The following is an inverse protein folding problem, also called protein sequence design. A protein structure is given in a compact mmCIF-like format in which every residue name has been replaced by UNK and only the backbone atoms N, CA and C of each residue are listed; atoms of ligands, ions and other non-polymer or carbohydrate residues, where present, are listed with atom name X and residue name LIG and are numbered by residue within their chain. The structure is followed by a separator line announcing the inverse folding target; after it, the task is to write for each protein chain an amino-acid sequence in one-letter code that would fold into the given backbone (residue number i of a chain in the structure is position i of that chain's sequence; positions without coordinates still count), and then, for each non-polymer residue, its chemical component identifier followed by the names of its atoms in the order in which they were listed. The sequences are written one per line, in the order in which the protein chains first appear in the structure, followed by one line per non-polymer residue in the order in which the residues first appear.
data_IF_227434312308
#
_entry.id   IF_227434312308
#
_cell.length_a   1.000
_cell.length_b   1.000
_cell.length_c   1.000
_cell.angle_alpha   90.00
_cell.angle_beta   90.00
_cell.angle_gamma   90.00
#
_symmetry.space_group_name_H-M   'P 1'
#
loop_
_entity.id
_entity.type
_entity.pdbx_description
1 polymer ?
#
# COMPACT_ATOMS: atom_id res chain seq x y z
N UNK A 1 21.94 1.89 -8.95
CA UNK A 1 22.91 0.92 -7.50
C UNK A 1 22.06 -0.28 -8.40
N UNK A 2 23.25 -1.13 -8.96
CA UNK A 2 23.32 -2.31 -8.65
C UNK A 2 23.40 -3.12 -7.77
N UNK A 3 22.53 -3.50 -6.76
CA UNK A 3 22.26 -3.93 -5.76
C UNK A 3 21.34 -5.33 -5.69
N UNK A 4 22.02 -6.34 -5.78
CA UNK A 4 20.89 -7.56 -5.76
C UNK A 4 20.10 -7.42 -4.09
N UNK A 5 18.54 -7.65 -4.98
CA UNK A 5 17.53 -7.55 -3.59
C UNK A 5 17.99 -9.06 -2.63
N UNK A 6 18.18 -9.44 -1.90
CA UNK A 6 17.98 -10.81 -1.27
C UNK A 6 16.65 -10.44 0.43
N UNK A 7 15.63 -11.23 0.00
CA UNK A 7 14.80 -11.26 1.73
C UNK A 7 14.77 -12.20 1.95
N UNK A 8 15.22 -12.39 3.44
CA UNK A 8 15.31 -13.57 4.26
C UNK A 8 14.59 -13.50 5.40
N UNK A 9 13.46 -13.93 5.84
CA UNK A 9 12.33 -13.92 7.29
C UNK A 9 12.24 -15.20 7.41
N UNK A 10 12.57 -14.83 8.47
CA UNK A 10 12.90 -16.30 9.81
C UNK A 10 11.97 -15.80 10.89
N UNK A 11 10.83 -16.57 11.00
CA UNK A 11 9.31 -16.26 12.23
C UNK A 11 8.72 -17.35 12.29
N UNK A 12 8.03 -16.93 13.80
CA UNK A 12 7.12 -18.26 14.19
C UNK A 12 5.79 -18.51 13.48
N UNK A 13 5.35 -19.53 13.36
CA UNK A 13 3.90 -20.03 12.63
C UNK A 13 3.62 -20.67 14.14
N UNK A 14 1.70 -20.48 13.78
CA UNK A 14 0.88 -20.98 14.85
C UNK A 14 1.16 -22.42 15.12
N UNK A 15 1.14 -23.33 14.12
CA UNK A 15 1.09 -24.63 13.86
C UNK A 15 2.04 -25.32 13.35
N UNK A 16 3.47 -24.44 13.16
CA UNK A 16 4.83 -25.36 12.56
C UNK A 16 5.73 -24.60 13.23
N UNK A 17 6.82 -25.83 12.92
CA UNK A 17 8.10 -25.04 13.08
C UNK A 17 8.48 -23.64 12.10
N UNK A 18 9.60 -23.14 13.09
CA UNK A 18 9.95 -21.49 12.14
C UNK A 18 10.05 -21.83 11.06
N UNK A 19 9.34 -20.71 10.43
CA UNK A 19 8.66 -20.51 8.87
C UNK A 19 10.02 -19.84 8.38
N UNK A 20 10.29 -20.16 6.96
CA UNK A 20 11.56 -19.24 6.53
C UNK A 20 11.22 -18.71 5.00
N UNK A 21 10.98 -17.31 4.63
CA UNK A 21 10.95 -17.36 3.23
C UNK A 21 12.36 -16.91 2.67
N UNK A 22 12.13 -16.74 1.34
CA UNK A 22 14.02 -16.55 1.11
C UNK A 22 13.09 -16.04 -0.51
N UNK A 23 13.66 -14.67 -0.98
CA UNK A 23 13.70 -14.35 -1.82
C UNK A 23 15.30 -13.94 -2.57
N UNK A 24 15.33 -14.71 -3.80
CA UNK A 24 16.66 -14.27 -3.97
C UNK A 24 16.88 -14.37 -5.54
N UNK A 25 17.91 -13.34 -6.32
CA UNK A 25 17.82 -13.34 -7.79
C UNK A 25 18.18 -14.67 -8.04
N UNK A 26 17.55 -14.65 -9.32
CA UNK A 26 17.67 -16.01 -10.55
C UNK A 26 19.01 -16.78 -10.32
N UNK A 27 20.19 -17.71 -9.74
CA UNK A 27 21.10 -17.87 -9.76
C UNK A 27 21.42 -18.82 -8.62
N UNK A 28 20.60 -17.72 -7.40
CA UNK A 28 20.87 -18.03 -6.01
C UNK A 28 20.58 -19.20 -5.06
N UNK A 29 19.31 -20.11 -5.76
CA UNK A 29 18.79 -20.97 -5.67
C UNK A 29 19.63 -22.46 -5.94
N UNK A 30 19.64 -22.59 -4.03
CA UNK A 30 20.05 -24.09 -4.38
C UNK A 30 19.27 -25.44 -4.34
N UNK A 31 19.36 -25.83 -5.60
CA UNK A 31 18.53 -27.00 -5.99
C UNK A 31 18.17 -28.23 -4.62
N UNK A 32 17.68 -28.33 -3.84
CA UNK A 32 17.24 -29.65 -2.61
C UNK A 32 15.67 -29.34 -2.95
N UNK A 33 15.40 -30.64 -2.63
CA UNK A 33 13.98 -31.33 -3.13
C UNK A 33 13.18 -30.86 -1.81
N UNK A 34 13.42 -30.20 -0.85
CA UNK A 34 12.45 -29.39 0.11
C UNK A 34 11.68 -28.08 -0.54
N UNK A 35 12.26 -27.87 -1.35
CA UNK A 35 11.93 -26.67 -1.93
C UNK A 35 10.22 -26.24 -2.43
N UNK A 36 9.49 -27.45 -2.86
CA UNK A 36 8.42 -27.47 -3.36
C UNK A 36 6.97 -27.09 -2.66
N UNK A 37 7.11 -27.43 -1.51
CA UNK A 37 6.26 -26.90 -0.64
C UNK A 37 6.25 -25.76 0.15
N UNK A 38 7.75 -24.87 0.43
CA UNK A 38 8.36 -23.77 0.59
C UNK A 38 7.43 -22.64 -0.20
N UNK A 39 8.16 -23.22 -1.78
CA UNK A 39 7.89 -22.14 -3.05
C UNK A 39 6.24 -22.27 -2.81
N UNK A 40 5.37 -23.19 -2.43
CA UNK A 40 3.98 -22.68 -2.69
C UNK A 40 3.10 -22.17 -1.56
N UNK A 41 3.60 -22.43 -0.33
CA UNK A 41 3.33 -21.53 0.79
C UNK A 41 3.78 -20.02 0.43
N UNK A 42 5.10 -19.87 -0.21
CA UNK A 42 5.39 -18.40 -0.43
C UNK A 42 4.80 -18.08 -1.15
N UNK A 43 4.19 -18.27 -2.53
CA UNK A 43 3.64 -18.29 -3.83
C UNK A 43 2.02 -17.73 -3.35
N UNK A 44 1.05 -18.60 -2.04
CA UNK A 44 0.10 -18.17 -1.45
C UNK A 44 0.39 -16.84 -0.35
N UNK A 45 1.70 -17.08 0.07
CA UNK A 45 1.43 -15.61 0.91
C UNK A 45 1.98 -14.14 -0.20
N UNK A 46 2.43 -13.95 -1.25
CA UNK A 46 2.99 -13.64 -1.71
C UNK A 46 2.78 -13.28 -3.29
N UNK A 47 1.81 -13.87 -3.44
CA UNK A 47 1.23 -14.26 -4.62
C UNK A 47 2.33 -14.09 -6.07
N UNK A 48 1.98 -13.67 -7.23
CA UNK A 48 3.20 -13.72 -8.39
C UNK A 48 4.42 -12.54 -7.64
N UNK A 49 4.64 -12.54 -6.92
CA UNK A 49 5.52 -11.06 -6.23
C UNK A 49 6.91 -11.69 -5.97
N UNK A 50 7.23 -12.22 -6.83
CA UNK A 50 8.60 -13.10 -6.98
C UNK A 50 9.60 -11.90 -7.03
N UNK A 51 11.46 -12.16 -7.42
CA UNK A 51 12.29 -11.47 -6.78
C UNK A 51 12.25 -9.95 -7.98
N UNK A 52 11.73 -10.50 -9.27
CA UNK A 52 11.52 -9.71 -10.59
C UNK A 52 10.70 -8.04 -10.54
N UNK A 53 9.35 -8.29 -9.25
CA UNK A 53 8.52 -8.07 -8.85
C UNK A 53 9.21 -6.49 -7.92
N UNK A 54 9.61 -6.92 -6.92
CA UNK A 54 10.50 -6.28 -6.01
C UNK A 54 11.22 -5.74 -6.40
N UNK A 55 12.27 -6.00 -7.43
CA UNK A 55 13.28 -5.03 -8.28
C UNK A 55 12.99 -4.19 -8.59
N UNK A 56 11.58 -4.59 -9.32
CA UNK A 56 10.98 -3.56 -10.46
C UNK A 56 10.06 -2.37 -9.24
N UNK A 57 9.25 -3.05 -7.90
CA UNK A 57 9.07 -1.81 -7.02
C UNK A 57 10.44 -1.07 -6.34
N UNK A 58 11.55 -1.48 -6.36
CA UNK A 58 12.85 -0.86 -5.83
C UNK A 58 12.85 0.48 -6.72
N UNK A 59 13.05 -0.37 -8.22
CA UNK A 59 13.48 0.85 -9.22
C UNK A 59 12.63 2.43 -9.17
N UNK A 60 10.89 1.69 -8.98
CA UNK A 60 10.18 2.74 -8.68
C UNK A 60 10.35 3.93 -7.86
N UNK A 61 10.66 2.95 -6.68
CA UNK A 61 11.26 3.67 -5.30
C UNK A 61 12.38 4.23 -5.22
N UNK A 62 13.46 3.93 -6.10
CA UNK A 62 14.58 4.95 -6.38
C UNK A 62 14.53 6.10 -6.94
N UNK A 63 13.51 6.34 -8.29
CA UNK A 63 12.71 7.17 -8.26
C UNK A 63 11.90 8.47 -7.63
N UNK A 64 11.20 7.65 -6.76
CA UNK A 64 10.48 8.79 -5.89
C UNK A 64 11.14 9.45 -5.11
N UNK A 65 12.31 8.74 -4.64
CA UNK A 65 13.41 9.67 -3.87
C UNK A 65 13.39 10.84 -4.26
N UNK A 66 13.61 11.25 -5.63
CA UNK A 66 14.25 12.34 -6.80
C UNK A 66 13.00 13.67 -6.08
N UNK A 67 11.85 13.39 -5.92
CA UNK A 67 10.91 13.81 -5.08
C UNK A 67 11.45 15.15 -3.56
N UNK A 68 11.42 14.44 -2.92
CA UNK A 68 12.69 14.78 -1.31
C UNK A 68 13.54 15.73 -1.87
N UNK A 69 13.66 16.65 -1.69
CA UNK A 69 15.58 17.56 -2.49
C UNK A 69 16.09 17.83 -0.88
N UNK A 70 17.24 16.89 -0.39
CA UNK A 70 18.11 16.89 0.17
C UNK A 70 18.37 18.15 -0.07
N UNK A 71 18.84 19.45 1.13
CA UNK A 71 20.11 20.63 0.92
C UNK A 71 21.17 20.44 1.50
N UNK A 72 21.78 19.04 1.67
CA UNK A 72 22.92 18.72 1.85
C UNK A 72 24.67 19.37 1.13
N UNK A 73 24.81 20.14 2.40
CA UNK A 73 25.97 20.93 2.39
C UNK A 73 26.94 19.52 2.47
N UNK A 74 27.72 19.20 1.44
CA UNK A 74 28.66 18.51 0.99
C UNK A 74 29.49 18.56 2.36
N UNK A 75 30.28 17.78 3.30
CA UNK A 75 31.69 17.18 3.80
C UNK A 75 31.26 16.55 4.94
N UNK A 76 30.22 16.55 5.56
CA UNK A 76 29.87 15.27 7.22
C UNK A 76 28.76 14.61 6.86
N UNK A 77 28.68 14.69 6.22
CA UNK A 77 27.10 14.07 5.67
C UNK A 77 27.13 12.63 5.39
N UNK A 78 28.02 12.22 4.80
CA UNK A 78 28.04 10.63 3.84
C UNK A 78 27.48 9.59 4.78
N UNK A 79 28.03 9.47 6.03
CA UNK A 79 27.89 8.37 6.91
C UNK A 79 26.15 8.63 7.41
N UNK A 80 25.85 9.70 7.81
CA UNK A 80 24.26 9.95 8.15
C UNK A 80 23.49 9.60 6.96
N UNK A 81 24.21 9.99 5.69
CA UNK A 81 22.95 10.11 4.66
C UNK A 81 23.18 8.28 4.34
N UNK A 82 24.50 7.45 4.21
CA UNK A 82 24.27 6.00 4.34
C UNK A 82 23.66 5.39 4.94
N UNK A 83 23.32 5.75 6.78
CA UNK A 83 22.70 5.36 7.50
C UNK A 83 20.79 5.64 7.16
N UNK A 84 20.70 6.69 6.81
CA UNK A 84 19.39 7.48 6.41
C UNK A 84 19.16 6.49 5.18
N UNK A 85 19.73 6.29 4.21
CA UNK A 85 19.12 5.18 3.07
C UNK A 85 18.95 3.67 3.02
N UNK A 86 20.09 3.21 4.24
CA UNK A 86 19.72 1.97 5.30
C UNK A 86 18.25 1.59 5.87
N UNK A 87 17.87 2.76 6.88
CA UNK A 87 16.97 2.73 7.51
C UNK A 87 15.75 3.06 6.36
N UNK A 88 15.33 3.84 5.70
CA UNK A 88 14.77 4.32 4.19
C UNK A 88 14.33 2.74 3.71
N UNK A 89 15.47 2.57 2.99
CA UNK A 89 15.13 0.71 2.33
C UNK A 89 14.13 -0.31 3.78
N UNK A 90 14.86 -0.28 4.62
CA UNK A 90 14.43 -1.41 5.37
C UNK A 90 12.82 -0.85 5.62
N UNK A 91 12.56 0.65 6.28
CA UNK A 91 11.44 0.94 6.47
C UNK A 91 9.79 0.77 5.21
N UNK A 92 10.68 1.18 4.38
CA UNK A 92 9.90 0.62 2.72
C UNK A 92 9.87 -0.55 2.03
N UNK A 93 10.32 -1.32 2.40
CA UNK A 93 10.20 -2.87 2.28
C UNK A 93 9.79 -3.32 3.27
N UNK A 94 9.80 -3.32 4.29
CA UNK A 94 8.60 -3.35 5.58
C UNK A 94 7.13 -3.25 5.26
N UNK A 95 7.15 -1.95 4.91
CA UNK A 95 5.64 -1.35 4.44
C UNK A 95 5.21 -2.02 3.24
N UNK A 96 5.99 -2.13 2.21
CA UNK A 96 5.43 -3.13 1.02
C UNK A 96 5.21 -4.69 1.13
N UNK A 97 5.70 -5.03 2.52
CA UNK A 97 5.72 -6.34 2.53
C UNK A 97 4.24 -6.46 3.47
N UNK A 98 3.92 -5.60 4.74
CA UNK A 98 3.21 -5.57 5.48
C UNK A 98 1.50 -5.32 4.31
N UNK A 99 1.41 -4.24 3.11
CA UNK A 99 0.51 -3.93 2.47
C UNK A 99 0.04 -5.57 1.34
N UNK A 100 1.62 -5.84 0.94
CA UNK A 100 1.07 -7.05 0.17
C UNK A 100 0.50 -8.47 1.23
N UNK A 101 0.87 -8.57 2.15
CA UNK A 101 0.79 -9.54 3.04
C UNK A 101 -0.75 -9.58 3.44
N UNK A 102 -1.40 -7.85 3.79
CA UNK A 102 -2.51 -7.87 4.40
C UNK A 102 -3.46 -7.87 3.30
N UNK A 103 -3.31 -7.63 1.93
CA UNK A 103 -4.50 -7.43 0.45
C UNK A 103 -4.45 -9.24 0.46
N UNK A 104 -3.36 -9.99 0.22
CA UNK A 104 -3.63 -11.29 0.16
C UNK A 104 -4.00 -12.31 1.34
N UNK A 105 -4.08 -11.95 2.02
CA UNK A 105 -5.36 -12.86 3.12
C UNK A 105 -6.49 -12.02 3.14
N UNK A 106 -6.38 -10.50 2.71
CA UNK A 106 -8.00 -10.06 2.90
C UNK A 106 -8.83 -10.78 1.31
N UNK A 107 -8.18 -10.85 0.42
CA UNK A 107 -8.33 -11.68 -0.64
C UNK A 107 -8.70 -13.56 -0.72
N UNK A 108 -8.26 -13.81 0.08
CA UNK A 108 -8.16 -15.44 0.73
C UNK A 108 -8.93 -15.34 1.76
N UNK A 109 -8.78 -15.04 2.77
CA UNK A 109 -9.79 -15.16 4.01
C UNK A 109 -10.57 -13.84 4.60
N UNK A 110 -11.38 -12.77 3.95
CA UNK A 110 -11.59 -11.91 4.19
C UNK A 110 -12.21 -11.57 5.35
N UNK A 111 -13.15 -12.25 6.24
CA UNK A 111 -13.95 -12.21 6.65
C UNK A 111 -13.23 -12.30 8.79
N UNK A 112 -12.33 -13.28 8.36
CA UNK A 112 -11.43 -13.62 9.77
C UNK A 112 -10.33 -12.68 9.81
N UNK A 113 -9.51 -12.40 8.19
CA UNK A 113 -8.46 -11.25 8.05
C UNK A 113 -9.21 -9.77 8.82
N UNK A 114 -10.29 -9.52 8.06
CA UNK A 114 -10.80 -7.84 8.89
C UNK A 114 -10.99 -8.37 10.46
N UNK A 115 -11.63 -9.38 10.93
CA UNK A 115 -11.57 -9.32 12.59
C UNK A 115 -10.37 -9.16 13.15
N UNK A 116 -9.23 -9.88 12.42
CA UNK A 116 -7.88 -9.57 13.32
C UNK A 116 -7.34 -8.35 12.80
N UNK A 117 -7.37 -7.53 11.57
CA UNK A 117 -6.56 -6.04 11.36
C UNK A 117 -7.58 -5.42 12.26
N UNK A 118 -8.65 -5.23 12.44
CA UNK A 118 -9.36 -4.40 12.82
C UNK A 118 -9.20 -4.19 14.65
N UNK A 119 -9.47 -5.72 15.02
CA UNK A 119 -8.58 -6.14 16.75
C UNK A 119 -6.73 -5.24 16.80
N UNK A 120 -6.76 -5.38 15.55
CA UNK A 120 -4.90 -4.87 15.82
C UNK A 120 -4.72 -3.47 15.82
N UNK A 121 -5.60 -2.70 14.97
CA UNK A 121 -5.88 -1.09 14.85
C UNK A 121 -6.65 -0.82 15.89
N UNK A 122 -7.12 -1.64 16.89
CA UNK A 122 -8.07 -1.51 18.32
C UNK A 122 -6.83 -1.37 19.15
N UNK A 123 -6.20 -1.87 18.95
CA UNK A 123 -4.95 -2.17 19.92
C UNK A 123 -4.14 -1.32 19.94
N UNK A 124 -3.49 -0.86 18.39
CA UNK A 124 -2.35 0.20 18.24
C UNK A 124 -3.08 1.66 18.24
N UNK A 125 -4.26 1.76 18.62
CA UNK A 125 -5.04 3.10 18.53
C UNK A 125 -4.74 3.64 20.16
N UNK A 126 -4.62 2.63 21.21
CA UNK A 126 -4.31 3.14 22.21
C UNK A 126 -2.47 4.34 22.43
N UNK A 127 -1.65 3.31 21.46
CA UNK A 127 -0.16 3.69 21.28
C UNK A 127 0.35 5.11 21.22
N UNK A 128 -0.84 5.91 20.27
CA UNK A 128 -1.25 7.43 20.20
C UNK A 128 -0.86 8.12 21.09
N UNK A 129 -1.44 7.84 22.70
CA UNK A 129 -1.27 7.88 23.48
C UNK A 129 -0.48 7.85 24.64
N UNK A 130 0.95 7.32 24.41
CA UNK A 130 2.54 7.26 24.25
C UNK A 130 2.35 5.91 25.78
N UNK A 131 1.36 5.42 26.63
CA UNK A 131 1.70 4.27 27.12
C UNK A 131 0.64 2.94 26.76
N UNK A 132 1.09 1.90 26.06
CA UNK A 132 1.30 0.64 25.80
C UNK A 132 2.17 0.08 25.19
N UNK A 133 3.29 -0.71 25.69
CA UNK A 133 3.54 -1.69 24.82
C UNK A 133 2.50 -2.71 24.21
N UNK A 134 2.27 -2.63 22.75
CA UNK A 134 1.34 -3.59 22.27
C UNK A 134 1.75 -4.93 22.98
N UNK A 135 0.86 -5.42 23.68
CA UNK A 135 1.12 -6.63 25.04
C UNK A 135 0.91 -8.06 23.69
N UNK A 136 2.28 -8.47 23.97
CA UNK A 136 2.34 -9.35 23.06
C UNK A 136 1.34 -10.78 23.66
N UNK A 137 1.13 -10.73 24.57
CA UNK A 137 0.25 -11.87 25.41
C UNK A 137 -1.34 -11.39 24.58
N UNK A 138 -1.85 -10.53 24.68
CA UNK A 138 -3.25 -9.57 23.94
C UNK A 138 -2.90 -10.60 22.31
N UNK A 139 -2.01 -10.43 21.69
CA UNK A 139 -1.81 -10.74 20.35
C UNK A 139 -1.97 -12.42 20.00
N UNK A 140 -1.44 -12.61 21.33
CA UNK A 140 -1.33 -14.82 21.01
C UNK A 140 -2.60 -14.96 21.22
N UNK A 141 -2.91 -14.83 22.21
CA UNK A 141 -4.80 -15.02 22.14
C UNK A 141 -5.82 -14.43 21.06
N UNK A 142 -5.67 -13.27 20.23
CA UNK A 142 -5.84 -13.03 19.32
C UNK A 142 -5.68 -14.01 18.01
N UNK A 143 -4.59 -14.65 17.93
CA UNK A 143 -4.36 -15.53 16.60
C UNK A 143 -4.49 -16.93 17.07
N UNK A 144 -4.89 -17.55 18.21
CA UNK A 144 -5.24 -18.57 18.26
C UNK A 144 -6.70 -18.66 18.56
N UNK A 145 -7.59 -18.19 18.73
CA UNK A 145 -9.02 -18.00 19.32
C UNK A 145 -9.87 -18.59 17.80
N UNK A 146 -9.39 -17.84 16.22
CA UNK A 146 -10.47 -18.29 15.36
C UNK A 146 -9.97 -19.02 14.15
N UNK A 147 -8.14 -19.61 14.09
CA UNK A 147 -7.30 -19.90 12.92
C UNK A 147 -7.90 -21.49 12.95
N UNK A 148 -8.01 -22.26 12.57
CA UNK A 148 -8.03 -23.54 11.93
C UNK A 148 -6.37 -24.04 11.89
N UNK A 149 -5.81 -25.05 12.70
CA UNK A 149 -4.88 -25.24 12.63
C UNK A 149 -4.07 -26.54 10.65
N UNK A 150 -5.25 -26.46 10.07
CA UNK A 150 -5.49 -26.94 8.86
C UNK A 150 -5.31 -25.90 7.82
N UNK A 151 -5.32 -24.80 8.22
CA UNK A 151 -5.32 -23.82 7.36
C UNK A 151 -4.04 -22.56 7.34
N UNK A 152 -3.24 -23.53 6.35
CA UNK A 152 -1.68 -22.73 6.16
C UNK A 152 -1.42 -21.60 6.20
N UNK A 153 -2.32 -20.83 5.37
CA UNK A 153 -2.48 -19.39 5.34
C UNK A 153 -2.73 -18.37 6.39
N UNK A 154 -3.25 -18.90 6.84
CA UNK A 154 -3.63 -18.56 7.94
C UNK A 154 -2.91 -18.05 9.43
N UNK A 155 -2.67 -19.39 9.25
CA UNK A 155 -1.96 -19.92 10.35
C UNK A 155 0.06 -19.99 10.26
N UNK A 156 0.41 -19.39 9.02
CA UNK A 156 1.11 -18.74 8.54
C UNK A 156 1.71 -16.89 8.66
N UNK A 157 0.14 -16.58 7.88
CA UNK A 157 0.41 -15.21 7.01
C UNK A 157 -0.39 -14.26 8.29
N UNK A 158 -0.65 -14.71 9.56
CA UNK A 158 -1.49 -13.65 10.45
C UNK A 158 0.00 -13.36 11.54
N UNK A 159 0.75 -14.32 11.95
CA UNK A 159 2.10 -14.45 12.90
C UNK A 159 2.74 -13.84 11.85
N UNK A 160 2.77 -13.53 10.69
CA UNK A 160 3.96 -12.95 9.65
C UNK A 160 3.39 -11.58 9.26
N UNK A 161 2.34 -11.26 9.10
CA UNK A 161 1.61 -9.48 9.37
C UNK A 161 1.71 -8.98 11.08
N UNK A 162 1.63 -9.74 11.80
CA UNK A 162 1.60 -9.10 13.15
C UNK A 162 3.17 -8.64 13.62
N UNK A 163 4.33 -10.11 13.03
CA UNK A 163 5.80 -10.06 13.50
C UNK A 163 6.40 -8.60 12.58
N UNK A 164 5.76 -8.39 11.03
CA UNK A 164 6.17 -7.14 10.57
C UNK A 164 5.89 -5.84 10.81
N UNK A 165 4.40 -5.98 11.05
CA UNK A 165 3.78 -4.72 12.10
C UNK A 165 5.19 -4.15 13.12
N UNK A 166 4.89 -5.20 14.21
CA UNK A 166 5.84 -5.07 15.34
C UNK A 166 7.13 -4.50 14.84
N UNK A 167 7.74 -4.80 13.81
CA UNK A 167 9.61 -4.57 13.64
C UNK A 167 9.14 -3.30 13.13
N UNK A 168 8.11 -3.26 11.89
CA UNK A 168 8.37 -1.59 11.51
C UNK A 168 8.10 -1.05 12.95
N UNK A 169 6.96 -1.06 13.51
CA UNK A 169 7.19 0.10 14.46
C UNK A 169 8.19 0.26 15.34
N UNK A 170 9.05 -1.07 16.23
CA UNK A 170 10.13 -0.71 16.43
C UNK A 170 10.95 0.19 15.78
N UNK A 171 11.30 -0.19 14.53
CA UNK A 171 12.44 0.64 13.48
C UNK A 171 11.98 2.71 13.44
N UNK A 172 10.35 2.55 13.60
CA UNK A 172 10.48 3.49 13.60
C UNK A 172 9.81 4.49 15.09
N UNK A 173 10.05 3.44 16.29
CA UNK A 173 9.97 4.12 17.00
C UNK A 173 11.99 4.46 18.27
N UNK A 174 12.75 3.78 17.70
CA UNK A 174 13.90 3.26 17.59
C UNK A 174 14.91 4.22 17.04
N UNK A 175 14.70 4.10 16.02
CA UNK A 175 15.58 4.81 14.34
C UNK A 175 15.41 5.99 13.86
N UNK A 176 13.77 6.39 13.94
CA UNK A 176 13.32 7.61 13.17
C UNK A 176 13.65 8.77 14.74
N UNK A 177 14.64 10.18 14.08
CA UNK A 177 15.03 11.05 15.56
C UNK A 177 13.58 11.97 15.07
N UNK A 178 12.89 12.28 14.53
CA UNK A 178 11.93 13.27 14.63
C UNK A 178 10.49 12.96 15.22
N UNK A 179 10.42 13.53 16.30
CA UNK A 179 8.90 12.91 16.85
C UNK A 179 7.97 13.68 15.77
N UNK A 180 7.94 14.65 15.25
CA UNK A 180 6.53 14.52 14.32
C UNK A 180 6.65 13.36 13.14
N UNK A 181 8.01 13.40 12.58
CA UNK A 181 7.86 12.54 11.75
C UNK A 181 7.21 11.34 11.90
N UNK A 182 7.79 10.14 13.12
CA UNK A 182 7.61 9.24 13.87
C UNK A 182 6.21 9.08 13.87
N UNK A 183 5.68 10.06 14.54
CA UNK A 183 3.78 10.28 15.04
C UNK A 183 2.88 10.11 13.15
N UNK A 184 3.64 10.80 12.28
CA UNK A 184 3.48 10.55 11.06
C UNK A 184 3.59 9.29 10.44
N UNK A 185 4.22 8.77 10.33
CA UNK A 185 4.52 7.51 10.08
C UNK A 185 4.01 6.42 10.38
N UNK A 186 3.77 6.45 11.61
CA UNK A 186 2.67 5.33 12.38
C UNK A 186 1.26 5.63 11.84
N UNK A 187 1.08 6.59 12.16
CA UNK A 187 -0.59 7.35 11.73
C UNK A 187 -0.62 6.40 10.35
N UNK A 188 -0.03 6.80 9.43
CA UNK A 188 0.05 6.49 7.71
C UNK A 188 -0.21 5.14 7.75
N UNK A 189 0.61 4.41 8.62
CA UNK A 189 0.66 2.64 8.07
C UNK A 189 0.09 2.02 8.96
N UNK A 190 -0.97 3.03 10.21
CA UNK A 190 -2.14 2.28 10.52
C UNK A 190 -3.39 2.87 9.57
N UNK A 191 -3.23 3.93 9.10
CA UNK A 191 -4.75 4.17 7.93
C UNK A 191 -4.36 3.44 6.89
N UNK A 192 -2.74 3.28 6.48
CA UNK A 192 -3.15 1.93 5.50
C UNK A 192 -3.74 0.83 5.45
N UNK A 193 -3.58 0.06 7.01
CA UNK A 193 -3.95 -1.11 6.86
C UNK A 193 -5.18 -0.82 7.37
N UNK A 194 -6.24 0.25 7.67
CA UNK A 194 -7.71 0.34 7.99
C UNK A 194 -8.10 0.73 6.43
N UNK A 195 -7.90 1.16 5.63
CA UNK A 195 -8.28 1.90 4.29
C UNK A 195 -8.05 0.23 3.68
N UNK A 196 -7.09 -0.74 3.74
CA UNK A 196 -7.00 -2.17 2.86
C UNK A 196 -8.58 -2.53 3.34
N UNK A 197 -8.93 -2.65 4.62
CA UNK A 197 -10.21 -3.21 5.28
C UNK A 197 -11.07 -2.54 4.61
N UNK A 198 -11.50 -1.43 4.91
CA UNK A 198 -12.40 -0.33 4.18
C UNK A 198 -12.79 -0.33 2.42
N UNK A 199 -11.83 -0.72 1.98
CA UNK A 199 -11.62 -0.99 0.55
C UNK A 199 -12.18 -2.15 0.42
N UNK A 200 -12.34 -3.39 1.00
CA UNK A 200 -13.42 -4.21 0.85
C UNK A 200 -14.18 -4.37 0.88
N UNK A 201 -14.53 -3.89 2.36
CA UNK A 201 -15.98 -3.58 2.59
C UNK A 201 -17.18 -2.76 1.70
N UNK A 202 -16.08 -1.45 1.55
CA UNK A 202 -16.68 -0.49 0.58
C UNK A 202 -17.11 -1.17 -0.81
N UNK A 203 -16.06 -2.17 -1.29
CA UNK A 203 -16.22 -2.87 -2.62
C UNK A 203 -17.04 -3.99 -2.54
N UNK A 204 -17.23 -4.79 -1.63
CA UNK A 204 -18.44 -6.00 -1.35
C UNK A 204 -20.04 -5.10 -1.26
N UNK A 205 -20.41 -4.48 -0.80
CA UNK A 205 -21.68 -3.45 -0.63
C UNK A 205 -22.22 -3.51 -1.79
N UNK A 206 -21.16 -2.65 -3.13
CA UNK A 206 -21.71 -2.87 -4.58
C UNK A 206 -22.32 -3.92 -5.18
N UNK A 207 -21.88 -5.35 -4.73
CA UNK A 207 -21.73 -6.60 -5.62
C UNK A 207 -23.22 -6.85 -4.87
N UNK A 208 -23.67 -6.74 -3.67
CA UNK A 208 -24.47 -8.21 -3.34
C UNK A 208 -25.54 -7.46 -3.77
N UNK A 209 -25.81 -6.14 -4.37
CA UNK A 209 -27.09 -6.04 -5.07
C UNK A 209 -27.84 -7.39 -6.34
N UNK A 210 -27.46 -7.90 -6.46
CA UNK A 210 -27.48 -8.88 -7.67
C UNK A 210 -28.13 -9.87 -6.61
N UNK A 211 -27.98 -9.67 -5.52
CA UNK A 211 -29.02 -11.20 -4.66
C UNK A 211 -29.83 -10.27 -3.92
N UNK A 212 -31.51 -10.96 -4.25
CA UNK A 212 -32.12 -10.15 -3.18
C UNK A 212 -33.05 -10.72 -2.25
N UNK A 213 -32.36 -10.18 -1.22
CA UNK A 213 -32.69 -10.74 0.17
C UNK A 213 -33.09 -9.38 0.65
N UNK A 214 -34.35 -9.61 1.53
CA UNK A 214 -35.57 -8.80 1.38
C UNK A 214 -35.39 -7.28 2.30
N UNK A 215 -35.85 -6.41 1.84
CA UNK A 215 -35.74 -5.16 2.29
C UNK A 215 -36.37 -4.85 4.24
N UNK A 216 -35.89 -4.93 4.87
CA UNK A 216 -35.83 -4.20 5.86
C UNK A 216 -36.05 -2.38 6.13
N UNK A 217 -37.45 -2.34 5.44
CA UNK A 217 -37.78 -0.93 5.35
C UNK A 217 -38.14 -0.14 6.79
N UNK A 218 -36.79 0.48 7.22
CA UNK A 218 -36.79 1.74 8.18
C UNK A 218 -35.88 2.21 8.18
N UNK A 219 -35.14 2.86 6.97
CA UNK A 219 -34.09 4.24 7.13
C UNK A 219 -34.01 4.95 5.93
N UNK A 220 -34.56 5.47 5.54
CA UNK A 220 -34.41 7.29 4.73
C UNK A 220 -33.49 7.69 4.94
N UNK A 221 -32.55 6.50 4.88
CA UNK A 221 -30.59 7.74 4.92
C UNK A 221 -30.92 7.94 3.27
N UNK A 222 -30.89 9.16 3.28
CA UNK A 222 -30.66 9.91 1.23
C UNK A 222 -29.38 9.10 1.33
N UNK A 223 -29.27 7.97 0.13
CA UNK A 223 -27.96 7.77 -0.50
C UNK A 223 -27.19 8.82 -1.19
N UNK A 224 -25.80 8.72 -0.36
CA UNK A 224 -24.98 9.91 -1.23
C UNK A 224 -24.94 9.56 -2.28
N UNK A 225 -24.84 11.03 -3.38
CA UNK A 225 -24.61 10.58 -5.01
C UNK A 225 -23.40 9.63 -5.43
N UNK A 226 -24.00 8.90 -6.65
CA UNK A 226 -23.00 8.16 -6.84
C UNK A 226 -21.14 8.82 -7.37
N UNK A 227 -21.15 9.92 -7.63
CA UNK A 227 -19.88 10.61 -7.63
C UNK A 227 -19.17 10.68 -6.07
N UNK A 228 -19.83 10.95 -4.93
CA UNK A 228 -19.41 10.47 -3.62
C UNK A 228 -19.11 9.58 -3.55
N UNK A 229 -19.74 8.59 -2.85
CA UNK A 229 -19.68 7.28 -3.31
C UNK A 229 -18.16 6.63 -4.03
N UNK A 230 -18.08 7.17 -5.32
CA UNK A 230 -16.68 6.69 -5.77
C UNK A 230 -15.40 7.38 -5.63
N UNK A 231 -15.96 8.52 -5.39
CA UNK A 231 -14.61 9.39 -4.30
C UNK A 231 -14.27 8.75 -3.47
N UNK A 232 -15.21 8.21 -2.27
CA UNK A 232 -15.07 7.85 -0.60
C UNK A 232 -14.59 6.42 -0.91
N UNK A 233 -14.75 5.48 -2.17
CA UNK A 233 -14.26 4.69 -2.21
C UNK A 233 -12.66 4.70 -2.92
N UNK A 234 -12.24 5.78 -3.86
CA UNK A 234 -11.19 5.54 -4.61
C UNK A 234 -9.77 6.69 -3.04
N UNK A 235 -10.49 7.02 -2.49
CA UNK A 235 -10.04 7.29 -1.41
C UNK A 235 -8.87 6.79 0.00
N UNK A 236 -10.15 5.56 -0.12
CA UNK A 236 -9.65 4.09 0.51
C UNK A 236 -8.57 3.74 -0.27
N UNK A 237 -9.44 2.96 -1.60
CA UNK A 237 -8.51 2.18 -2.72
C UNK A 237 -7.19 2.28 -3.22
N UNK A 238 -6.98 3.74 -3.26
CA UNK A 238 -5.67 4.28 -3.46
C UNK A 238 -4.32 4.55 -3.00
N UNK A 239 -4.60 4.73 -1.69
CA UNK A 239 -3.91 3.98 -0.54
C UNK A 239 -3.11 2.67 -0.83
N UNK A 240 -3.25 2.34 -1.53
CA UNK A 240 -2.90 0.53 -1.80
C UNK A 240 -1.77 1.15 -2.52
N UNK A 241 -1.37 1.73 -2.98
CA UNK A 241 0.07 2.42 -3.60
C UNK A 241 0.74 2.94 -2.88
N UNK A 242 0.39 3.41 -1.80
CA UNK A 242 1.66 3.61 -0.11
C UNK A 242 2.60 4.74 -0.43
N UNK A 243 1.97 5.85 -1.54
CA UNK A 243 2.71 6.88 -2.21
C UNK A 243 3.59 8.13 -0.77
N UNK A 244 2.44 8.10 -0.10
CA UNK A 244 2.15 9.07 1.08
C UNK A 244 3.16 8.63 1.76
N UNK A 245 3.37 7.31 2.42
CA UNK A 245 4.28 6.56 3.43
C UNK A 245 5.71 6.44 2.56
N UNK A 246 6.04 5.99 1.71
CA UNK A 246 6.95 5.92 0.62
C UNK A 246 7.58 7.29 1.07
N UNK A 247 6.99 8.57 0.61
CA UNK A 247 7.67 9.84 0.36
C UNK A 247 7.67 10.14 1.91
N UNK A 248 6.77 9.81 3.10
CA UNK A 248 7.34 9.74 4.62
C UNK A 248 8.21 9.43 4.43
N UNK A 249 8.80 8.17 4.44
CA UNK A 249 9.89 7.31 5.00
C UNK A 249 11.15 8.38 3.83
N UNK A 250 11.09 8.44 2.79
CA UNK A 250 11.97 9.83 2.34
C UNK A 250 12.31 11.00 2.74
N UNK A 251 11.24 11.37 3.21
CA UNK A 251 11.49 12.62 3.99
C UNK A 251 12.61 12.31 5.67
N UNK A 252 13.18 10.97 5.76
CA UNK A 252 14.08 10.75 6.44
C UNK A 252 15.52 11.42 5.65
N UNK A 253 15.74 11.90 4.47
CA UNK A 253 16.72 12.87 4.01
C UNK A 253 17.01 14.10 4.28
N UNK A 254 15.62 14.72 4.85
CA UNK A 254 15.38 16.12 5.14
C UNK A 254 16.24 16.37 6.53
N UNK A 255 16.71 17.64 6.26
CA UNK A 255 17.55 17.77 7.76
C UNK A 255 16.36 18.46 8.61
N UNK A 256 16.75 18.30 10.07
CA UNK A 256 15.47 18.07 10.90
C UNK A 256 14.86 19.39 11.11
N UNK A 257 15.11 20.26 11.03
CA UNK A 257 14.38 22.13 10.68
C UNK A 257 13.55 22.30 9.11
N UNK A 258 14.01 21.03 8.79
CA UNK A 258 12.98 21.34 7.57
C UNK A 258 11.71 20.29 7.86
N UNK A 259 11.59 19.04 8.65
CA UNK A 259 10.36 18.51 9.41
C UNK A 259 9.38 18.83 9.80
N UNK A 260 8.72 19.93 9.13
CA UNK A 260 7.65 20.50 9.61
C UNK A 260 6.57 20.29 9.28
N UNK A 261 5.44 20.55 10.07
CA UNK A 261 3.99 20.12 9.61
C UNK A 261 3.48 20.13 8.34
N UNK A 262 3.04 21.37 8.07
CA UNK A 262 3.13 22.24 6.97
C UNK A 262 4.22 21.21 5.34
N UNK A 263 4.87 21.25 5.83
CA UNK A 263 5.84 20.44 4.61
C UNK A 263 5.17 18.95 4.80
N UNK A 264 5.01 18.49 5.68
CA UNK A 264 4.64 17.10 5.59
C UNK A 264 3.18 17.04 5.36
N UNK A 265 2.30 17.67 5.60
CA UNK A 265 0.49 18.14 5.14
C UNK A 265 1.20 18.34 3.75
N UNK A 266 2.11 19.02 2.69
CA UNK A 266 1.83 19.16 1.39
C UNK A 266 2.90 17.98 0.87
N UNK A 267 3.21 17.07 1.58
CA UNK A 267 3.81 16.06 1.20
C UNK A 267 2.90 14.81 1.00
N UNK A 268 1.90 15.06 1.81
CA UNK A 268 0.70 13.92 2.14
C UNK A 268 0.24 14.42 0.15
N UNK A 269 -0.01 15.24 0.49
CA UNK A 269 -0.96 15.80 -0.61
C UNK A 269 -0.35 15.26 -2.10
N UNK A 270 1.12 15.37 -2.30
CA UNK A 270 1.71 14.41 -3.08
C UNK A 270 1.66 13.46 -3.20
N UNK A 271 1.92 12.77 -2.09
CA UNK A 271 1.47 11.25 -2.17
C UNK A 271 -0.01 10.70 -2.87
N UNK A 272 -1.18 11.63 -2.26
CA UNK A 272 -2.18 11.47 -2.96
C UNK A 272 -2.78 11.54 -3.81
N UNK A 273 -2.16 12.44 -4.32
CA UNK A 273 -2.00 12.37 -5.85
C UNK A 273 -1.31 11.36 -6.72
N UNK A 274 -0.30 10.88 -6.40
CA UNK A 274 0.02 9.47 -6.78
C UNK A 274 -0.54 8.38 -6.77
N UNK A 275 -0.72 8.26 -5.78
CA UNK A 275 -1.69 7.07 -5.25
C UNK A 275 -3.13 7.33 -5.99
N UNK A 276 -3.75 8.23 -6.48
CA UNK A 276 -4.40 8.64 -7.40
C UNK A 276 -4.30 7.77 -8.84
N UNK A 277 -3.13 8.41 -8.99
CA UNK A 277 -2.93 8.24 -10.60
C UNK A 277 -2.24 6.80 -10.86
N UNK A 278 -1.75 6.12 -9.79
CA UNK A 278 -1.20 5.19 -10.11
C UNK A 278 -2.60 4.16 -9.65
N UNK A 279 -3.15 4.19 -8.72
CA UNK A 279 -4.33 3.54 -8.94
C UNK A 279 -5.17 3.41 -9.53
N UNK A 280 -5.94 3.96 -10.35
CA UNK A 280 -6.47 4.82 -11.82
C UNK A 280 -6.05 3.84 -12.90
N UNK A 281 -4.82 3.60 -13.01
CA UNK A 281 -3.66 3.14 -14.15
C UNK A 281 -3.99 1.85 -13.81
N UNK A 282 -3.57 1.23 -12.75
CA UNK A 282 -3.52 -0.19 -12.46
C UNK A 282 -4.89 -0.64 -12.74
N UNK A 283 -5.83 -0.06 -11.91
CA UNK A 283 -7.29 -0.80 -12.12
C UNK A 283 -7.75 -0.58 -13.61
N UNK A 284 -7.43 0.03 -14.26
CA UNK A 284 -7.70 0.06 -15.67
C UNK A 284 -6.91 -0.89 -16.33
N UNK A 285 -5.63 -1.69 -16.22
CA UNK A 285 -4.84 -2.40 -16.65
C UNK A 285 -5.18 -4.23 -16.33
N UNK A 286 -6.23 -3.64 -15.30
CA UNK A 286 -6.25 -5.01 -14.66
C UNK A 286 -7.45 -5.41 -13.81
N UNK A 287 -8.65 -4.79 -14.30
CA UNK A 287 -9.92 -4.86 -13.92
C UNK A 287 -10.64 -6.40 -14.52
N UNK A 288 -10.02 -6.67 -15.77
CA UNK A 288 -10.66 -7.75 -16.00
C UNK A 288 -10.23 -9.30 -15.06
N UNK A 289 -9.55 -9.53 -14.71
CA UNK A 289 -8.64 -10.01 -13.56
C UNK A 289 -8.90 -9.99 -12.32
N UNK A 290 -9.06 -8.59 -11.67
CA UNK A 290 -9.60 -8.22 -10.64
C UNK A 290 -11.40 -8.61 -10.91
N UNK A 291 -12.01 -8.55 -11.75
CA UNK A 291 -13.44 -8.91 -11.41
C UNK A 291 -13.64 -10.05 -11.35
N UNK A 292 -12.45 -11.09 -12.16
CA UNK A 292 -12.79 -12.51 -11.38
C UNK A 292 -12.33 -12.97 -10.45
N UNK A 293 -11.70 -12.06 -9.57
CA UNK A 293 -10.77 -12.60 -8.29
C UNK A 293 -11.69 -11.51 -7.13
N UNK A 294 -12.67 -11.47 -7.69
CA UNK A 294 -13.36 -9.95 -6.77
C UNK A 294 -12.87 -9.28 -5.64
N UNK A 295 -11.01 -8.75 -6.37
CA UNK A 295 -10.81 -7.83 -5.45
C UNK A 295 -10.95 -6.43 -5.62
N UNK A 296 -10.91 -5.70 -4.74
CA UNK A 296 -11.18 -4.06 -4.91
C UNK A 296 -10.90 -3.40 -6.05
N UNK A 297 -11.85 -3.09 -7.06
CA UNK A 297 -11.26 -1.86 -8.25
C UNK A 297 -11.65 -0.93 -8.57
N UNK A 298 -10.92 0.35 -8.55
CA UNK A 298 -11.83 1.73 -8.93
C UNK A 298 -13.01 1.93 -9.92
N UNK A 299 -12.29 1.08 -10.94
CA UNK A 299 -13.00 0.98 -12.50
C UNK A 299 -14.28 0.03 -12.09
N UNK A 300 -14.38 -1.09 -11.62
CA UNK A 300 -15.46 -2.00 -11.65
C UNK A 300 -16.32 -1.46 -10.80
N UNK A 301 -15.80 -0.59 -9.84
CA UNK A 301 -16.91 -0.04 -8.64
C UNK A 301 -17.97 0.79 -9.07
N UNK A 302 -17.09 2.13 -10.14
CA UNK A 302 -17.37 2.99 -10.99
C UNK A 302 -18.39 2.58 -11.70
N UNK A 303 -18.30 1.19 -12.56
CA UNK A 303 -19.33 0.70 -13.68
C UNK A 303 -20.58 0.54 -12.64
N UNK A 304 -20.51 -0.75 -11.56
CA UNK A 304 -21.40 -1.26 -10.81
C UNK A 304 -22.29 0.03 -10.29
N UNK A 305 -21.63 1.04 -9.50
CA UNK A 305 -22.54 2.44 -9.30
C UNK A 305 -23.57 2.65 -10.65
N UNK A 306 -23.04 2.31 -11.83
CA UNK A 306 -23.85 2.72 -12.77
C UNK A 306 -24.98 1.77 -13.61
N UNK A 307 -24.57 0.74 -13.06
CA UNK A 307 -25.68 -0.33 -12.97
C UNK A 307 -24.96 -1.45 -14.64
N UNK A 308 -23.93 -1.03 -14.90
CA UNK A 308 -23.01 -1.57 -16.20
C UNK A 308 -22.47 -2.60 -15.74
N UNK A 309 -22.76 -3.77 -16.47
CA UNK A 309 -21.77 -5.07 -16.12
C UNK A 309 -20.73 -5.18 -16.37
N UNK A 310 -19.79 -6.03 -15.81
CA UNK A 310 -18.22 -5.91 -15.94
C UNK A 310 -17.90 -6.66 -17.16
N UNK A 311 -18.34 -7.04 -17.51
CA UNK A 311 -18.49 -7.75 -19.88
C UNK A 311 -18.25 -6.31 -20.40
N UNK A 312 -19.00 -5.38 -19.61
CA UNK A 312 -19.33 -4.41 -20.84
C UNK A 312 -17.81 -3.14 -20.61
N UNK A 313 -17.18 -3.32 -19.98
CA UNK A 313 -16.17 -2.45 -19.37
C UNK A 313 -15.39 -2.23 -20.86
N UNK A 314 -15.03 -2.72 -21.89
CA UNK A 314 -14.05 -2.08 -22.55
C UNK A 314 -14.54 -1.14 -23.28
N UNK A 315 -16.50 -1.26 -23.48
CA UNK A 315 -16.84 0.45 -23.95
C UNK A 315 -17.04 1.13 -22.96
N UNK A 316 -16.82 1.53 -21.98
CA UNK A 316 -17.13 2.79 -20.83
C UNK A 316 -15.27 2.73 -20.70
N UNK A 317 -14.50 2.75 -20.68
CA UNK A 317 -13.15 2.72 -20.67
C UNK A 317 -12.63 4.07 -20.69
N UNK A 318 -13.05 4.78 -21.94
CA UNK A 318 -12.64 6.15 -22.04
C UNK A 318 -13.39 7.02 -21.85
N UNK A 319 -15.11 6.80 -21.46
CA UNK A 319 -15.80 7.64 -20.37
C UNK A 319 -14.90 8.02 -18.97
N UNK A 320 -14.65 6.70 -18.56
CA UNK A 320 -14.04 6.71 -16.84
C UNK A 320 -12.43 7.23 -17.06
N UNK A 321 -11.80 7.18 -18.26
CA UNK A 321 -10.78 7.90 -18.71
C UNK A 321 -10.97 9.19 -18.12
N UNK A 322 -11.96 9.89 -18.51
CA UNK A 322 -11.99 10.82 -18.93
C UNK A 322 -12.54 11.97 -17.58
N UNK A 323 -13.49 11.52 -16.99
CA UNK A 323 -13.43 11.73 -15.07
C UNK A 323 -13.00 11.45 -14.28
N UNK A 324 -11.59 10.56 -14.18
CA UNK A 324 -10.72 10.52 -13.73
C UNK A 324 -9.27 11.43 -14.14
N UNK A 325 -9.18 11.43 -15.27
CA UNK A 325 -8.54 12.61 -15.73
C UNK A 325 -8.51 14.16 -15.55
N UNK A 326 -10.01 14.45 -15.59
CA UNK A 326 -10.66 15.34 -15.09
C UNK A 326 -10.45 15.63 -13.39
N UNK A 327 -10.45 14.75 -12.64
CA UNK A 327 -10.12 14.63 -10.98
C UNK A 327 -8.67 14.64 -10.97
N UNK A 328 -7.80 14.09 -11.23
CA UNK A 328 -6.28 14.21 -11.15
C UNK A 328 -6.08 15.37 -12.12
N UNK A 329 -6.31 16.19 -12.88
CA UNK A 329 -6.18 17.38 -13.77
C UNK A 329 -6.43 18.59 -12.21
N UNK A 330 -7.49 18.36 -11.50
CA UNK A 330 -8.38 19.04 -10.50
C UNK A 330 -7.29 18.98 -9.51
N UNK A 331 -6.76 18.12 -9.14
CA UNK A 331 -5.76 17.82 -7.81
C UNK A 331 -4.13 18.17 -8.22
N UNK A 332 -3.70 18.20 -9.43
CA UNK A 332 -2.83 18.31 -9.70
C UNK A 332 -2.59 19.63 -9.94
N UNK A 333 -3.82 20.78 -10.43
CA UNK A 333 -3.66 22.27 -10.23
C UNK A 333 -3.83 22.86 -9.04
N UNK A 334 -4.36 21.96 -8.13
CA UNK A 334 -4.21 22.61 -6.65
C UNK A 334 -3.14 22.58 -6.22
N UNK A 335 -2.48 21.80 -5.93
CA UNK A 335 -0.80 21.11 -5.80
C UNK A 335 0.40 22.06 -6.89
N UNK A 336 0.19 22.78 -7.28
CA UNK A 336 0.35 23.77 -7.98
C UNK A 336 0.53 25.12 -7.80
N UNK A 337 -1.07 25.10 -7.58
CA UNK A 337 -1.10 26.68 -6.45
C UNK A 337 -0.70 26.56 -5.29
N UNK A 338 -0.98 25.67 -4.18
CA UNK A 338 -0.57 25.54 -3.42
C UNK A 338 0.83 25.50 -3.27
N UNK A 339 1.99 25.21 -3.93
CA UNK A 339 2.81 25.60 -4.69
C UNK A 339 3.65 26.71 -4.36
N UNK A 340 2.98 27.57 -5.56
CA UNK A 340 3.19 29.15 -5.70
C UNK A 340 2.60 29.74 -4.36
N UNK A 341 1.65 29.56 -4.05
CA UNK A 341 1.21 30.48 -2.48
C UNK A 341 2.07 30.09 -1.53
N UNK A 342 2.73 29.27 -1.24
CA UNK A 342 3.81 28.51 -0.10
C UNK A 342 4.83 27.95 -0.68
N UNK A 343 6.20 29.08 -1.56
CA UNK A 343 7.03 28.22 -2.07
C UNK A 343 7.80 28.23 -1.16
N UNK A 344 8.17 28.24 -0.01
CA UNK A 344 9.02 27.86 0.85
C UNK A 344 9.14 26.24 2.08
N UNK A 345 7.51 26.26 1.60
CA UNK A 345 7.20 24.56 2.25
C UNK A 345 7.27 23.93 0.97
N UNK A 346 7.07 24.15 -0.27
CA UNK A 346 6.93 23.71 -1.34
C UNK A 346 8.67 23.32 -1.78
N UNK A 347 9.78 24.00 -1.57
CA UNK A 347 11.04 24.23 -1.47
C UNK A 347 11.87 22.82 -1.28
N UNK A 348 11.06 22.31 -0.31
CA UNK A 348 11.66 20.97 -0.34
C UNK A 348 11.58 19.81 -0.66
N UNK A 349 10.54 20.34 -2.23
CA UNK A 349 9.83 19.09 -3.08
C UNK A 349 9.68 19.13 -4.58
N UNK A 350 10.12 18.16 -5.70
CA UNK A 350 10.36 18.63 -6.64
C UNK A 350 9.31 18.45 -7.16
N UNK A 351 8.01 19.11 -7.57
CA UNK A 351 6.96 19.08 -8.52
C UNK A 351 7.38 18.56 -10.02
N UNK A 352 8.41 18.57 -10.96
CA UNK A 352 8.87 17.44 -11.69
C UNK A 352 9.03 16.49 -11.38
N UNK A 353 9.67 16.31 -10.80
CA UNK A 353 10.43 14.68 -10.39
C UNK A 353 8.72 13.79 -10.07
N UNK A 354 7.68 14.64 -9.81
CA UNK A 354 5.93 13.81 -9.53
C UNK A 354 5.69 13.33 -11.00
N UNK A 355 5.63 14.90 -12.10
CA UNK A 355 5.40 14.14 -13.06
C UNK A 355 6.28 13.50 -13.81
N UNK A 356 7.60 13.13 -13.58
CA UNK A 356 8.24 12.19 -14.29
C UNK A 356 8.04 10.74 -13.48
N UNK A 357 7.38 11.15 -12.01
CA UNK A 357 7.61 9.18 -11.58
C UNK A 357 5.75 8.89 -12.13
N UNK A 358 5.03 10.23 -12.41
CA UNK A 358 3.71 9.47 -13.04
C UNK A 358 3.61 9.49 -14.47
N UNK A 359 4.39 9.97 -14.71
CA UNK A 359 4.94 9.70 -16.43
C UNK A 359 5.42 8.01 -16.63
N UNK A 360 6.33 7.70 -15.40
CA UNK A 360 6.90 5.68 -15.16
C UNK A 360 5.29 5.38 -15.16
N UNK A 361 4.78 5.54 -14.22
CA UNK A 361 3.65 4.82 -13.96
C UNK A 361 2.73 4.80 -15.07
N UNK A 362 2.13 5.54 -15.51
CA UNK A 362 1.29 5.69 -17.04
C UNK A 362 1.87 5.10 -18.11
N UNK A 363 3.04 4.76 -18.37
CA UNK A 363 4.40 4.17 -19.81
C UNK A 363 4.25 2.61 -18.91
N UNK A 364 4.25 2.33 -17.51
CA UNK A 364 4.03 1.35 -17.32
C UNK A 364 2.82 0.46 -17.60
N UNK A 365 1.40 1.51 -16.92
CA UNK A 365 0.27 0.67 -16.77
C UNK A 365 -0.55 1.01 -17.79
N UNK A 366 -0.31 1.80 -19.06
CA UNK A 366 -1.19 2.09 -19.95
C UNK A 366 -0.92 3.24 -21.45
N UNK A 367 -0.13 4.06 -21.61
CA UNK A 367 -0.42 4.75 -22.44
C UNK A 367 -0.01 4.32 -24.11
N UNK A 368 0.23 3.29 -24.09
CA UNK A 368 0.58 2.53 -25.44
C UNK A 368 0.12 0.67 -25.78
N UNK A 369 -0.81 0.75 -24.93
CA UNK A 369 -1.17 -0.55 -24.72
C UNK A 369 -2.38 -1.40 -25.65
N UNK A 370 -0.90 -1.78 -26.43
CA UNK A 370 -1.03 -2.76 -27.76
C UNK A 370 -0.46 -3.92 -27.51
N UNK A 371 -1.30 -4.72 -26.76
CA UNK A 371 -1.25 -6.34 -26.51
C UNK A 371 -0.60 -7.08 -25.88
N UNK A 372 0.92 -6.19 -25.75
CA UNK A 372 2.10 -6.89 -25.56
C UNK A 372 2.86 -6.49 -23.60
N UNK A 373 2.09 -5.47 -23.65
CA UNK A 373 2.43 -4.89 -22.02
C UNK A 373 1.95 -5.73 -20.68
N UNK A 374 1.35 -6.76 -20.84
CA UNK A 374 0.21 -7.34 -19.91
C UNK A 374 1.17 -7.69 -18.61
N UNK A 375 2.58 -8.26 -19.23
CA UNK A 375 3.77 -8.92 -18.08
C UNK A 375 3.95 -7.95 -17.25
N UNK A 376 4.24 -6.22 -17.21
CA UNK A 376 5.01 -5.48 -16.99
C UNK A 376 4.78 -4.55 -15.58
N UNK A 377 3.58 -5.04 -15.13
CA UNK A 377 3.19 -4.01 -14.16
C UNK A 377 3.91 -4.23 -12.45
N UNK A 378 4.02 -2.69 -11.60
CA UNK A 378 4.40 -2.90 -10.06
C UNK A 378 4.05 -3.80 -9.41
#
# INVERSE_FOLDING_TARGET
MEGSISLNIAFEAINKRPQYIAIMAPGGASKGSGDQTMKTLQQQLLGDKGYSQLEKMFMFLASMRSIVTSDAKETDDLLLSRSNIALQNKLQLLSILINIIAYRLMEVHPRKVRKFMRKLLEASSGSASGTDEVDAIRFDDLLMEDVEPADEILSTGLPLLLALWQVLHYHIEQEVPHKLLRSRLVKEQWELLDHIVRSYELGTISSDSESGDEASEDSTVVAPPLEERFLAFVAVQATRWQATLLLLIDSLALASELVTPERLDFLACIGEYMEWEGSVAHDLARYQRDASERVPNAYLFWLSQRGIAHSEGEAHESEFREVANALAAAKWEQLQQEARRDSWTAAAFSLPAVERVIGLIRQVYGDHSGRSSRKESF
#
